data_IF_560905927409
#
_entry.id   IF_560905927409
#
_cell.length_a   1.000
_cell.length_b   1.000
_cell.length_c   1.000
_cell.angle_alpha   90.00
_cell.angle_beta   90.00
_cell.angle_gamma   90.00
#
_symmetry.space_group_name_H-M   'P 1'
#
loop_
_entity.id
_entity.type
_entity.pdbx_description
1 polymer ?
#
# COMPACT_ATOMS: atom_id res chain seq x y z
N UNK A 1 3.51 -1.02 30.35
CA UNK A 1 4.11 -0.01 28.54
C UNK A 1 3.17 0.16 28.17
N UNK A 2 3.09 1.96 28.31
CA UNK A 2 1.57 2.51 27.45
C UNK A 2 2.29 2.55 26.19
N UNK A 3 1.56 1.56 25.37
CA UNK A 3 1.52 1.27 24.09
C UNK A 3 0.85 2.96 23.57
N UNK A 4 2.22 3.65 23.21
CA UNK A 4 2.09 5.06 21.95
C UNK A 4 1.22 4.95 21.00
N UNK A 5 0.46 5.49 20.39
CA UNK A 5 -0.10 5.43 19.26
C UNK A 5 1.16 4.97 17.97
N UNK A 6 0.71 4.08 17.36
CA UNK A 6 1.53 3.34 16.64
C UNK A 6 2.14 4.46 15.41
N UNK A 7 3.21 4.83 15.01
CA UNK A 7 3.79 5.42 14.29
C UNK A 7 3.44 4.58 12.67
N UNK A 8 2.97 5.71 11.68
CA UNK A 8 2.37 5.16 10.51
C UNK A 8 3.28 5.17 9.46
N UNK A 9 3.60 4.27 8.79
CA UNK A 9 4.83 4.35 7.24
C UNK A 9 3.80 4.19 6.15
N UNK A 10 3.99 5.41 4.89
CA UNK A 10 3.45 5.11 4.12
C UNK A 10 4.49 3.81 3.09
N UNK A 11 3.58 3.34 2.65
CA UNK A 11 4.51 2.57 1.05
C UNK A 11 3.83 2.84 0.02
N UNK A 12 4.61 2.70 -0.83
CA UNK A 12 4.38 2.63 -2.46
C UNK A 12 4.70 1.34 -3.03
N UNK A 13 4.03 0.73 -4.28
CA UNK A 13 4.15 -0.66 -4.55
C UNK A 13 4.27 -0.38 -6.22
N UNK A 14 5.32 -0.80 -6.61
CA UNK A 14 5.38 -1.08 -7.82
C UNK A 14 5.05 -2.24 -8.57
N UNK A 15 3.59 -2.32 -9.06
CA UNK A 15 2.98 -3.47 -9.69
C UNK A 15 1.29 -3.53 -9.33
N UNK A 16 0.76 -3.99 -9.72
CA UNK A 16 -0.75 -4.63 -9.30
C UNK A 16 -1.15 -5.74 -9.49
N UNK A 17 -0.74 -6.33 -10.29
CA UNK A 17 -0.89 -7.65 -10.51
C UNK A 17 -0.20 -8.95 -10.10
N UNK A 18 -0.22 -10.05 -10.34
CA UNK A 18 0.36 -11.47 -9.67
C UNK A 18 0.49 -11.07 -8.55
N UNK A 19 2.03 -11.51 -8.25
CA UNK A 19 2.32 -11.08 -7.03
C UNK A 19 2.59 -10.00 -6.03
N UNK A 20 2.32 -8.54 -7.04
CA UNK A 20 1.86 -7.44 -6.41
C UNK A 20 0.59 -7.32 -5.07
N UNK A 21 -0.32 -8.23 -5.80
CA UNK A 21 -2.02 -8.51 -5.28
C UNK A 21 -1.77 -8.89 -3.66
N UNK A 22 -0.70 -9.84 -3.57
CA UNK A 22 -0.15 -10.41 -2.50
C UNK A 22 0.02 -9.58 -1.33
N UNK A 23 1.04 -8.75 -2.01
CA UNK A 23 1.78 -7.88 -0.86
C UNK A 23 0.18 -6.71 -0.76
N UNK A 24 -0.14 -6.29 -1.68
CA UNK A 24 -1.26 -5.09 -1.25
C UNK A 24 -1.96 -5.93 -0.20
N UNK A 25 -2.78 -6.75 -0.54
CA UNK A 25 -3.84 -7.76 0.54
C UNK A 25 -2.92 -7.77 2.06
N UNK A 26 -1.49 -8.11 2.25
CA UNK A 26 -0.42 -7.99 2.99
C UNK A 26 -0.76 -6.29 3.61
N UNK A 27 -0.77 -5.41 3.03
CA UNK A 27 0.01 -4.24 3.12
C UNK A 27 -1.78 -3.69 4.43
N UNK A 28 -2.17 -4.07 3.76
CA UNK A 28 -3.93 -3.87 4.15
C UNK A 28 -4.51 -4.38 5.30
N UNK A 29 -3.35 -5.90 5.65
CA UNK A 29 -4.21 -6.54 6.74
C UNK A 29 -3.12 -6.91 7.68
N UNK A 30 -2.01 -6.45 7.77
CA UNK A 30 -0.95 -6.61 8.50
C UNK A 30 -1.15 -5.95 10.27
N UNK A 31 -1.90 -4.86 10.01
CA UNK A 31 -1.76 -3.85 11.23
C UNK A 31 -3.13 -4.77 12.09
N UNK A 32 -4.18 -5.41 11.42
CA UNK A 32 -5.55 -6.24 12.29
C UNK A 32 -4.65 -7.26 12.62
N UNK A 33 -4.03 -8.26 11.55
CA UNK A 33 -3.35 -9.33 12.02
C UNK A 33 -2.48 -9.66 13.52
N UNK A 34 -1.38 -8.85 12.98
CA UNK A 34 -0.67 -8.77 14.35
C UNK A 34 -1.16 -7.63 15.34
N UNK A 35 -1.66 -7.58 16.23
CA UNK A 35 -1.94 -6.33 17.44
C UNK A 35 -1.19 -7.03 18.76
N UNK A 36 -0.84 -5.29 19.44
CA UNK A 36 -0.99 -4.35 18.81
C UNK A 36 -0.01 -4.26 17.67
N UNK A 37 0.18 -3.60 16.46
CA UNK A 37 0.89 -3.68 15.88
C UNK A 37 2.04 -2.21 16.51
N UNK A 38 3.50 -2.54 15.77
CA UNK A 38 4.56 -1.83 16.51
C UNK A 38 3.89 -0.60 15.23
N UNK A 39 3.88 -0.84 14.27
CA UNK A 39 3.80 0.69 13.21
C UNK A 39 2.31 -0.16 12.36
N UNK A 40 1.85 1.08 12.05
CA UNK A 40 0.61 0.80 10.86
C UNK A 40 1.20 1.46 9.74
N UNK A 41 0.94 0.32 8.83
CA UNK A 41 1.25 0.14 7.38
C UNK A 41 0.09 0.94 6.83
N UNK A 42 0.19 1.80 5.67
CA UNK A 42 -0.70 2.70 5.09
C UNK A 42 -0.08 2.38 3.43
N UNK A 43 -0.87 2.15 2.81
CA UNK A 43 -0.76 2.55 1.32
C UNK A 43 -1.04 3.66 0.65
N UNK A 44 0.49 3.99 0.37
CA UNK A 44 0.15 5.27 -0.13
C UNK A 44 0.59 5.59 -1.69
N UNK A 45 0.70 4.92 -2.69
CA UNK A 45 1.02 4.97 -3.89
C UNK A 45 0.94 3.42 -4.50
N UNK A 46 0.47 3.41 -6.18
CA UNK A 46 0.80 2.47 -6.80
C UNK A 46 1.78 2.86 -8.22
N UNK A 47 2.50 2.41 -8.53
CA UNK A 47 2.97 2.52 -9.83
C UNK A 47 2.85 1.54 -10.93
N UNK A 48 2.50 1.87 -11.78
CA UNK A 48 2.40 0.55 -13.00
C UNK A 48 2.81 1.72 -14.39
N UNK A 49 3.11 0.85 -15.32
CA UNK A 49 3.16 1.13 -16.74
C UNK A 49 1.62 1.53 -17.43
N UNK A 50 1.24 1.05 -17.12
CA UNK A 50 -0.70 1.36 -17.85
C UNK A 50 -1.30 2.40 -17.25
N UNK A 51 -1.79 3.56 -17.26
CA UNK A 51 -2.26 4.73 -16.89
C UNK A 51 -3.35 4.11 -16.41
N UNK A 52 -4.40 3.15 -17.03
CA UNK A 52 -6.11 3.18 -16.88
C UNK A 52 -5.70 2.05 -15.66
N UNK A 53 -5.05 0.97 -16.12
CA UNK A 53 -4.77 -0.31 -15.20
C UNK A 53 -4.29 0.00 -13.67
N UNK A 54 -3.40 0.92 -13.68
CA UNK A 54 -2.28 1.92 -12.13
C UNK A 54 -3.83 2.59 -11.39
N UNK A 55 -4.35 2.99 -12.49
CA UNK A 55 -5.48 3.91 -11.63
C UNK A 55 -6.92 3.07 -11.46
N UNK A 56 -7.12 1.88 -11.62
CA UNK A 56 -8.22 0.66 -11.25
C UNK A 56 -7.64 0.21 -10.07
N UNK A 57 -6.22 -0.05 -10.20
CA UNK A 57 -5.94 -0.75 -9.02
C UNK A 57 -6.15 0.16 -7.64
N UNK A 58 -5.40 1.39 -8.20
CA UNK A 58 -5.20 2.44 -6.86
C UNK A 58 -6.38 2.41 -6.15
N UNK A 59 -8.05 2.65 -6.93
CA UNK A 59 -8.98 2.72 -6.84
C UNK A 59 -9.55 1.77 -6.07
N UNK A 60 -8.85 0.22 -6.41
CA UNK A 60 -9.01 -0.99 -5.92
C UNK A 60 -9.11 -1.04 -4.49
N UNK A 61 -8.19 -1.12 -4.20
CA UNK A 61 -6.75 -1.03 -2.99
C UNK A 61 -6.92 0.13 -1.99
N UNK A 62 -7.15 1.74 -2.62
CA UNK A 62 -7.77 2.46 -1.91
C UNK A 62 -6.39 3.22 -2.03
N UNK A 63 -5.74 3.02 -2.41
CA UNK A 63 -4.16 3.96 -2.69
C UNK A 63 -4.86 5.56 -3.40
N UNK A 64 -4.18 6.62 -2.42
CA UNK A 64 -4.37 8.04 -2.94
C UNK A 64 -3.60 8.47 -4.34
N UNK A 65 -2.64 8.07 -4.62
CA UNK A 65 -2.03 8.30 -5.58
C UNK A 65 -1.99 6.77 -6.58
N UNK A 66 -1.50 7.44 -7.56
CA UNK A 66 -0.82 6.32 -8.85
C UNK A 66 -0.06 7.17 -9.89
N UNK A 67 1.58 6.34 -10.20
CA UNK A 67 2.15 6.69 -11.13
C UNK A 67 2.76 5.82 -12.45
N UNK A 68 2.65 6.33 -13.32
CA UNK A 68 3.24 6.11 -14.38
C UNK A 68 4.54 5.38 -14.66
N UNK A 69 5.51 6.39 -13.86
CA UNK A 69 6.88 6.38 -13.64
C UNK A 69 6.92 5.83 -12.08
N UNK A 70 7.58 4.81 -12.14
CA UNK A 70 7.64 4.25 -10.51
C UNK A 70 8.69 5.41 -9.66
N UNK A 71 9.98 6.27 -10.44
CA UNK A 71 10.60 7.05 -9.31
C UNK A 71 9.87 8.41 -9.05
N UNK A 72 8.73 8.59 -8.78
CA UNK A 72 7.97 9.41 -8.63
C UNK A 72 7.25 9.14 -7.34
N UNK A 73 7.43 7.23 -6.58
CA UNK A 73 6.89 7.12 -5.55
C UNK A 73 7.57 7.49 -4.27
#
# INVERSE_FOLDING_TARGET
MTAGTPRSVGIGVIGYDGVARAHLQAILRLATVFWPPPVRPVLAALAGRSADRVQEAAQRYGAPAAYTDWRRL
#
